data_IF_298902993078
#
_entry.id   IF_298902993078
#
_cell.length_a   1.000
_cell.length_b   1.000
_cell.length_c   1.000
_cell.angle_alpha   90.00
_cell.angle_beta   90.00
_cell.angle_gamma   90.00
#
_symmetry.space_group_name_H-M   'P 1'
#
loop_
_entity.id
_entity.type
_entity.pdbx_description
1 polymer ?
#
# COMPACT_ATOMS: atom_id res chain seq x y z
N UNK A 1 -7.21 -25.33 3.87
CA UNK A 1 -7.03 -24.67 4.80
C UNK A 1 -5.28 -24.49 5.32
N UNK A 2 -5.07 -23.08 6.04
CA UNK A 2 -3.60 -22.95 6.32
C UNK A 2 -3.68 -23.29 7.20
N UNK A 3 -2.42 -23.94 7.69
CA UNK A 3 -1.77 -24.12 9.12
C UNK A 3 -1.23 -23.60 9.94
N UNK A 4 -1.33 -23.50 11.19
CA UNK A 4 -1.30 -22.82 12.16
C UNK A 4 0.37 -22.74 12.07
N UNK A 5 0.25 -21.40 12.08
CA UNK A 5 2.05 -20.82 12.38
C UNK A 5 1.96 -19.98 13.81
N UNK A 6 3.14 -20.50 14.55
CA UNK A 6 2.88 -20.21 16.00
C UNK A 6 4.08 -18.82 16.19
N UNK A 7 4.74 -18.66 15.00
CA UNK A 7 5.29 -16.86 15.23
C UNK A 7 4.26 -16.18 14.87
N UNK A 8 3.07 -16.13 13.90
CA UNK A 8 2.17 -15.53 13.63
C UNK A 8 1.59 -15.40 14.81
N UNK A 9 0.91 -16.65 15.34
CA UNK A 9 -0.07 -16.69 16.50
C UNK A 9 0.48 -15.25 17.46
N UNK A 10 1.89 -15.70 17.88
CA UNK A 10 2.39 -14.94 18.87
C UNK A 10 2.53 -14.13 18.73
N UNK A 11 2.71 -12.84 17.17
CA UNK A 11 2.71 -11.73 17.01
C UNK A 11 1.34 -11.43 17.39
N UNK A 12 0.33 -12.16 16.82
CA UNK A 12 -1.30 -11.22 17.08
C UNK A 12 -2.11 -11.73 17.91
N UNK A 13 -1.53 -12.14 18.81
CA UNK A 13 -2.32 -12.28 20.38
C UNK A 13 -2.85 -13.44 20.71
N UNK A 14 -2.43 -14.66 19.72
CA UNK A 14 -4.16 -15.63 19.81
C UNK A 14 -2.86 -16.88 19.97
N UNK A 15 -3.71 -18.19 20.44
CA UNK A 15 -2.98 -19.40 20.73
C UNK A 15 -3.15 -20.47 19.85
N UNK A 16 -2.71 -21.72 19.81
CA UNK A 16 -3.46 -23.50 19.33
C UNK A 16 -4.56 -23.70 19.88
N UNK A 17 -4.83 -23.12 20.98
CA UNK A 17 -6.08 -23.24 21.79
C UNK A 17 -7.00 -22.08 21.18
N UNK A 18 -6.90 -21.01 21.10
CA UNK A 18 -7.83 -20.44 20.13
C UNK A 18 -8.38 -20.66 19.13
N UNK A 19 -7.03 -20.89 17.82
CA UNK A 19 -7.70 -21.25 16.66
C UNK A 19 -8.15 -22.65 16.32
N UNK A 20 -8.06 -23.78 17.54
CA UNK A 20 -8.63 -25.00 17.04
C UNK A 20 -9.84 -24.81 18.09
N UNK A 21 -10.39 -24.04 19.06
CA UNK A 21 -11.50 -23.67 19.28
C UNK A 21 -12.58 -22.73 18.14
N UNK A 22 -12.24 -22.38 17.00
CA UNK A 22 -13.34 -21.84 16.03
C UNK A 22 -13.78 -22.56 14.81
N UNK A 23 -14.71 -22.43 15.43
CA UNK A 23 -15.56 -24.00 14.28
C UNK A 23 -16.33 -22.64 13.17
N UNK A 24 -15.36 -23.00 12.21
CA UNK A 24 -16.18 -22.43 11.40
C UNK A 24 -16.71 -23.01 9.82
N UNK A 25 -17.93 -23.45 10.37
CA UNK A 25 -18.89 -23.99 9.12
C UNK A 25 -19.01 -23.20 8.07
N UNK A 26 -19.16 -24.44 6.78
CA UNK A 26 -19.41 -23.77 5.67
C UNK A 26 -20.63 -23.28 5.38
N UNK A 27 -20.49 -21.93 4.87
CA UNK A 27 -21.43 -21.04 4.48
C UNK A 27 -22.31 -21.63 3.84
N UNK A 28 -23.90 -21.72 4.51
CA UNK A 28 -24.84 -22.17 3.19
C UNK A 28 -25.75 -21.16 2.51
N UNK A 29 -26.46 -21.29 2.03
CA UNK A 29 -27.30 -20.30 0.76
C UNK A 29 -28.41 -19.27 1.60
N UNK A 30 -28.90 -19.97 3.06
CA UNK A 30 -29.44 -19.11 3.84
C UNK A 30 -28.53 -18.11 4.88
N UNK A 31 -27.52 -18.16 4.84
CA UNK A 31 -26.18 -17.31 5.84
C UNK A 31 -26.55 -15.99 4.28
N UNK A 32 -25.74 -16.56 3.09
CA UNK A 32 -25.94 -15.69 2.01
C UNK A 32 -27.11 -15.06 2.06
N UNK A 33 -28.09 -14.96 2.02
CA UNK A 33 -29.19 -14.34 2.25
C UNK A 33 -29.74 -13.68 3.13
N UNK A 34 -28.95 -13.96 4.48
CA UNK A 34 -28.92 -13.08 5.71
C UNK A 34 -27.94 -12.16 5.49
N UNK A 35 -26.67 -12.01 4.89
CA UNK A 35 -25.50 -10.58 4.71
C UNK A 35 -26.03 -10.16 4.45
N UNK A 36 -25.43 -8.95 5.70
CA UNK A 36 -25.93 -7.72 5.15
C UNK A 36 -24.52 -6.90 5.06
N UNK A 37 -24.30 -5.87 4.03
CA UNK A 37 -23.61 -4.77 3.67
C UNK A 37 -22.27 -4.88 4.72
N UNK A 38 -21.14 -4.81 4.60
CA UNK A 38 -20.12 -3.95 5.46
C UNK A 38 -20.54 -3.00 6.15
N UNK A 39 -21.08 -2.04 5.46
CA UNK A 39 -20.96 -0.17 6.09
C UNK A 39 -22.62 -0.16 6.74
N UNK A 40 -23.39 -1.29 6.39
CA UNK A 40 -25.03 -1.58 7.34
C UNK A 40 -24.17 -1.87 8.65
N UNK A 41 -23.55 -2.77 8.85
CA UNK A 41 -22.67 -3.79 10.54
C UNK A 41 -21.80 -2.82 10.73
N UNK A 42 -21.00 -2.15 10.39
CA UNK A 42 -20.21 -0.87 10.94
C UNK A 42 -20.33 0.17 10.15
N UNK A 43 -20.93 0.97 10.47
CA UNK A 43 -20.85 2.37 9.72
C UNK A 43 -19.87 3.26 9.65
N UNK A 44 -19.45 3.05 11.28
CA UNK A 44 -18.05 4.19 11.74
C UNK A 44 -17.20 4.09 10.78
N UNK A 45 -16.63 2.11 10.98
CA UNK A 45 -15.72 1.83 10.42
C UNK A 45 -15.73 1.85 8.81
N UNK A 46 -16.92 1.70 7.75
CA UNK A 46 -17.16 1.85 6.71
C UNK A 46 -16.51 3.55 6.12
N UNK A 47 -17.71 4.20 7.02
CA UNK A 47 -16.88 5.72 6.96
C UNK A 47 -15.25 6.01 7.52
N UNK A 48 -14.47 5.48 7.98
CA UNK A 48 -13.12 5.77 8.42
C UNK A 48 -12.41 5.41 7.44
N UNK A 49 -12.64 3.82 6.42
CA UNK A 49 -12.14 3.13 5.55
C UNK A 49 -12.13 3.86 4.49
N UNK A 50 -13.50 4.48 4.31
CA UNK A 50 -13.90 5.75 3.09
C UNK A 50 -12.83 6.62 2.94
N UNK A 51 -12.85 7.46 4.68
CA UNK A 51 -11.84 8.65 4.71
C UNK A 51 -10.37 8.22 4.12
N UNK A 52 -10.22 7.73 4.30
CA UNK A 52 -8.70 6.57 4.16
C UNK A 52 -8.17 5.90 2.92
N UNK A 53 -8.94 5.77 1.57
CA UNK A 53 -8.88 5.18 1.06
C UNK A 53 -7.68 6.08 -0.11
N UNK A 54 -6.63 5.49 -0.29
CA UNK A 54 -5.44 6.01 -0.70
C UNK A 54 -4.21 6.25 0.00
N UNK A 55 -2.97 5.97 -0.98
CA UNK A 55 -1.48 6.44 -0.62
C UNK A 55 -1.61 8.13 0.36
N UNK A 56 -1.37 8.08 1.78
CA UNK A 56 -1.57 9.17 2.15
C UNK A 56 -1.02 10.32 1.26
N UNK A 57 -1.53 11.33 0.96
CA UNK A 57 -1.21 12.50 -0.08
C UNK A 57 0.32 12.96 0.80
N UNK A 58 1.47 12.85 0.01
CA UNK A 58 2.60 13.70 0.08
C UNK A 58 2.05 15.24 0.03
N UNK A 59 2.93 16.01 1.06
CA UNK A 59 2.46 17.31 1.44
C UNK A 59 3.53 17.93 -0.03
N UNK A 60 4.77 17.71 -0.64
CA UNK A 60 5.25 18.08 -2.23
C UNK A 60 5.67 16.91 -2.71
N UNK A 61 4.64 16.75 -3.82
CA UNK A 61 4.17 15.62 -4.67
C UNK A 61 5.25 15.83 -5.83
N UNK A 62 6.01 14.82 -6.74
CA UNK A 62 6.55 15.09 -7.93
C UNK A 62 5.58 15.59 -9.42
N UNK A 63 6.22 16.68 -10.04
CA UNK A 63 5.29 16.99 -10.77
C UNK A 63 5.95 16.48 -12.00
N UNK A 64 4.91 16.26 -12.92
CA UNK A 64 5.19 15.84 -14.01
C UNK A 64 4.97 17.03 -15.11
N UNK A 65 6.49 17.54 -15.52
CA UNK A 65 6.54 18.91 -16.70
C UNK A 65 6.91 18.01 -18.25
N UNK A 66 6.86 18.29 -19.20
CA UNK A 66 7.18 18.42 -20.37
C UNK A 66 8.67 19.20 -20.46
N UNK A 67 9.95 18.97 -20.76
CA UNK A 67 11.22 19.81 -20.54
C UNK A 67 12.03 18.75 -21.66
N UNK A 68 12.66 19.99 -22.36
CA UNK A 68 13.59 19.49 -23.60
C UNK A 68 14.92 19.57 -23.10
N UNK A 69 15.28 18.70 -23.18
CA UNK A 69 17.28 18.48 -22.49
C UNK A 69 18.31 18.06 -23.98
N UNK A 70 19.03 18.33 -23.88
CA UNK A 70 20.07 17.97 -24.68
C UNK A 70 20.09 16.25 -24.49
N UNK A 71 20.51 16.02 -25.77
CA UNK A 71 20.69 14.32 -26.12
C UNK A 71 21.63 13.80 -25.35
N UNK A 72 23.35 14.27 -25.38
CA UNK A 72 23.88 14.00 -24.55
C UNK A 72 23.93 13.80 -23.05
N UNK A 73 23.17 14.90 -22.52
CA UNK A 73 22.47 14.75 -20.91
C UNK A 73 21.57 13.56 -20.94
N UNK A 74 20.67 13.73 -21.51
CA UNK A 74 19.61 12.33 -21.77
C UNK A 74 20.05 10.82 -21.45
N UNK A 75 21.30 10.56 -22.38
CA UNK A 75 21.78 9.82 -22.89
C UNK A 75 22.93 8.93 -21.41
N UNK A 76 23.06 10.67 -21.20
CA UNK A 76 24.51 9.99 -20.50
C UNK A 76 23.39 9.69 -19.01
N UNK A 77 22.36 9.92 -18.46
CA UNK A 77 21.43 9.26 -17.45
C UNK A 77 21.10 7.92 -17.92
N UNK A 78 20.21 7.65 -18.64
CA UNK A 78 19.85 6.71 -19.25
C UNK A 78 20.66 5.15 -18.87
N UNK A 79 22.23 5.70 -20.00
CA UNK A 79 23.27 5.00 -19.05
C UNK A 79 23.69 4.32 -17.98
N UNK A 80 23.10 4.98 -16.84
CA UNK A 80 23.24 4.76 -15.51
C UNK A 80 22.26 3.25 -15.34
N UNK A 81 21.61 3.47 -16.31
CA UNK A 81 20.31 1.95 -16.26
C UNK A 81 19.42 2.38 -15.00
N UNK A 82 18.56 1.39 -14.33
CA UNK A 82 17.49 1.25 -13.61
C UNK A 82 18.11 2.71 -12.51
N UNK A 83 16.36 3.41 -12.50
CA UNK A 83 16.29 3.98 -11.40
C UNK A 83 17.11 6.17 -12.32
N UNK A 84 17.48 6.00 -13.12
CA UNK A 84 18.11 6.72 -13.90
C UNK A 84 17.44 8.23 -13.83
N UNK A 85 16.18 8.24 -13.57
CA UNK A 85 15.08 9.27 -13.52
C UNK A 85 15.42 9.69 -12.15
N UNK A 86 15.81 9.30 -10.81
CA UNK A 86 15.81 9.38 -9.43
C UNK A 86 16.91 10.00 -9.22
N UNK A 87 17.66 9.51 -10.28
CA UNK A 87 19.56 10.52 -10.14
C UNK A 87 19.64 11.37 -11.25
N UNK A 88 18.38 11.91 -12.03
CA UNK A 88 18.80 13.38 -12.87
C UNK A 88 17.55 14.06 -11.64
N UNK A 89 16.93 13.70 -11.24
CA UNK A 89 16.02 14.39 -10.38
C UNK A 89 17.02 14.84 -8.80
N UNK A 90 17.63 13.97 -8.11
CA UNK A 90 18.91 14.15 -7.65
C UNK A 90 20.07 15.29 -7.97
N UNK A 91 20.13 15.27 -9.12
CA UNK A 91 21.39 16.23 -9.52
C UNK A 91 20.82 17.89 -9.60
N UNK A 92 19.45 17.75 -10.51
CA UNK A 92 18.27 18.77 -10.13
C UNK A 92 18.55 19.54 -8.95
N UNK A 93 18.25 18.82 -7.85
CA UNK A 93 18.03 19.14 -6.87
C UNK A 93 19.16 20.23 -5.59
N UNK A 94 20.22 19.00 -6.15
CA UNK A 94 21.65 19.70 -6.01
C UNK A 94 21.87 20.95 -6.46
N UNK A 95 22.03 20.98 -8.17
CA UNK A 95 21.98 22.28 -8.78
C UNK A 95 20.88 23.46 -8.37
N UNK A 96 19.89 23.50 -7.63
CA UNK A 96 19.05 24.11 -7.15
C UNK A 96 18.91 24.35 -5.51
N UNK A 97 20.45 23.78 -5.08
CA UNK A 97 20.45 23.99 -3.93
C UNK A 97 19.54 23.64 -3.01
N UNK A 98 18.47 22.46 -3.21
CA UNK A 98 17.49 21.68 -2.07
C UNK A 98 17.99 20.48 -1.59
N UNK A 99 18.12 20.83 -0.14
CA UNK A 99 18.47 19.77 0.76
C UNK A 99 17.64 18.79 0.64
N UNK A 100 17.23 17.18 0.61
CA UNK A 100 16.20 16.54 1.06
C UNK A 100 15.24 16.33 1.61
#
# INVERSE_FOLDING_TARGET
MREFDPKHAAQNGYSRTDWDAVESPELEAEDLKNAKAFSEVFPALAESARKSLGRPKLAKPKIAVSLRLDADVLEAFKASGQGWQSRMNEALRKAAHLSR
#
